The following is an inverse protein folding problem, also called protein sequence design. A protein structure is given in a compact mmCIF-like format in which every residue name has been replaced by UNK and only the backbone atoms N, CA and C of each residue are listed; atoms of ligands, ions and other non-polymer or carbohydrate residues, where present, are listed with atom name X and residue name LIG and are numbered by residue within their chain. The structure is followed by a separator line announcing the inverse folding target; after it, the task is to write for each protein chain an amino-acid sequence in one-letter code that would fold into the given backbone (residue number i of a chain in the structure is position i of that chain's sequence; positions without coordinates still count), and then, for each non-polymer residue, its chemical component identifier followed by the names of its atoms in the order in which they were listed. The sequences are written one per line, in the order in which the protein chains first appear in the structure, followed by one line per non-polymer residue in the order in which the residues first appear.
data_IF_913538640375
#
_entry.id   IF_913538640375
#
_cell.length_a   1.000
_cell.length_b   1.000
_cell.length_c   1.000
_cell.angle_alpha   90.00
_cell.angle_beta   90.00
_cell.angle_gamma   90.00
#
_symmetry.space_group_name_H-M   'P 1'
#
loop_
_entity.id
_entity.type
_entity.pdbx_description
1 polymer ?
#
# COMPACT_ATOMS: atom_id res chain seq x y z
N UNK A 1 -12.14 6.05 13.74
CA UNK A 1 -11.54 6.93 13.86
C UNK A 1 -11.64 8.04 14.79
N UNK A 2 -10.81 8.55 15.62
CA UNK A 2 -11.10 9.70 16.32
C UNK A 2 -10.71 10.62 15.78
N UNK A 3 -10.11 10.67 14.74
CA UNK A 3 -9.69 11.81 14.06
C UNK A 3 -10.42 11.94 13.18
N UNK A 4 -11.51 13.08 12.23
CA UNK A 4 -12.35 13.20 11.53
C UNK A 4 -12.08 14.55 10.48
N UNK A 5 -11.21 15.08 10.96
CA UNK A 5 -10.62 16.14 10.22
C UNK A 5 -9.27 16.29 10.03
N UNK A 6 -8.99 17.06 8.68
CA UNK A 6 -7.31 16.89 8.25
C UNK A 6 -6.66 15.85 7.61
N UNK A 7 -5.69 15.60 7.45
CA UNK A 7 -5.20 14.03 7.03
C UNK A 7 -6.04 12.73 7.53
N UNK A 8 -6.72 11.94 6.86
CA UNK A 8 -6.76 10.54 6.47
C UNK A 8 -5.92 9.88 7.28
N UNK A 9 -5.34 8.82 8.16
CA UNK A 9 -4.08 8.22 8.81
C UNK A 9 -4.88 6.90 9.25
N UNK A 10 -4.73 5.68 8.56
CA UNK A 10 -4.86 4.58 8.87
C UNK A 10 -3.83 4.00 9.37
N UNK A 11 -3.61 2.99 10.80
CA UNK A 11 -2.66 1.81 10.85
C UNK A 11 -3.42 0.07 9.84
N UNK A 12 -2.72 -0.27 9.63
CA UNK A 12 -2.99 -0.80 8.76
C UNK A 12 -1.97 -2.12 8.74
N UNK A 13 -1.96 -3.71 9.12
CA UNK A 13 -1.23 -4.40 9.40
C UNK A 13 -1.50 -5.76 8.85
N UNK A 14 -1.16 -6.02 7.62
CA UNK A 14 -1.06 -7.55 7.18
C UNK A 14 -0.50 -8.47 7.79
N UNK A 15 -1.06 -9.65 7.51
CA UNK A 15 -0.60 -11.07 8.42
C UNK A 15 0.51 -11.24 7.09
N UNK A 16 1.26 -12.02 7.01
CA UNK A 16 2.41 -12.87 6.31
C UNK A 16 1.55 -13.55 4.77
N UNK A 17 2.08 -13.07 3.56
CA UNK A 17 1.67 -13.25 2.21
C UNK A 17 0.16 -12.70 2.30
N UNK A 18 -0.59 -11.97 3.00
CA UNK A 18 -1.67 -10.84 2.91
C UNK A 18 -1.08 -9.81 2.29
N UNK A 19 -1.49 -9.36 1.23
CA UNK A 19 -1.77 -8.12 0.48
C UNK A 19 -3.17 -7.81 0.13
N UNK A 20 -3.42 -6.19 -0.12
CA UNK A 20 -4.25 -5.76 -0.75
C UNK A 20 -4.55 -6.12 -2.55
N UNK A 21 -5.40 -5.95 -3.17
CA UNK A 21 -5.90 -6.05 -4.56
C UNK A 21 -5.12 -4.71 -4.86
N UNK A 22 -4.82 -4.60 -6.67
CA UNK A 22 -4.44 -3.69 -7.08
C UNK A 22 -5.63 -2.56 -6.56
N UNK A 23 -4.95 -1.00 -7.01
CA UNK A 23 -5.90 -0.12 -6.71
C UNK A 23 -5.58 1.07 -7.18
N UNK A 24 -6.39 2.39 -7.32
CA UNK A 24 -5.78 3.71 -7.21
C UNK A 24 -6.43 4.26 -6.78
N UNK A 25 -5.54 5.34 -6.48
CA UNK A 25 -5.61 6.61 -5.72
C UNK A 25 -6.20 7.69 -7.16
N UNK A 26 -7.30 8.44 -6.79
CA UNK A 26 -7.89 9.54 -8.15
C UNK A 26 -7.69 11.00 -7.50
N UNK A 27 -7.14 11.51 -8.53
CA UNK A 27 -6.84 12.89 -7.70
C UNK A 27 -5.85 13.07 -5.80
N UNK A 28 -5.74 12.55 -5.67
CA UNK A 28 -5.10 12.34 -4.30
C UNK A 28 -4.35 11.22 -4.50
N UNK A 29 -2.93 11.00 -3.57
CA UNK A 29 -2.12 10.22 -3.45
C UNK A 29 -2.02 9.29 -2.05
N UNK A 30 -1.18 8.66 -2.14
CA UNK A 30 -0.86 8.59 -1.25
C UNK A 30 -0.04 7.92 -0.18
N UNK A 31 0.86 8.08 1.13
CA UNK A 31 2.21 8.06 1.20
C UNK A 31 1.78 6.95 2.72
N UNK A 32 2.99 5.56 2.35
CA UNK A 32 3.34 4.63 3.27
C UNK A 32 3.88 5.20 3.79
N UNK A 33 3.65 4.96 5.72
CA UNK A 33 5.02 5.06 6.80
C UNK A 33 4.97 3.64 7.21
N UNK A 34 6.40 2.80 7.05
CA UNK A 34 6.19 1.36 7.42
C UNK A 34 7.14 1.55 8.88
N UNK A 35 5.98 1.04 9.42
CA UNK A 35 6.37 1.01 11.63
C UNK A 35 6.55 -0.38 11.74
N UNK A 36 6.66 -1.51 11.34
CA UNK A 36 7.40 -3.21 11.10
C UNK A 36 7.11 -4.13 10.33
N UNK A 37 7.62 -4.95 10.52
CA UNK A 37 7.96 -5.93 9.35
C UNK A 37 8.41 -6.35 8.40
N UNK A 38 7.97 -6.54 7.77
CA UNK A 38 8.79 -6.73 6.27
C UNK A 38 7.57 -7.21 4.97
N UNK A 39 7.75 -6.02 4.01
CA UNK A 39 6.42 -5.98 3.14
C UNK A 39 6.95 -6.38 1.27
N UNK A 40 6.38 -5.43 0.42
CA UNK A 40 6.23 -5.07 -0.78
C UNK A 40 5.68 -4.05 -1.14
N UNK A 41 6.14 -2.97 -1.59
CA UNK A 41 4.72 -1.90 -2.46
C UNK A 41 5.51 -2.36 -4.22
N UNK A 42 4.69 -2.18 -5.33
CA UNK A 42 4.72 -2.37 -6.30
C UNK A 42 3.38 -1.47 -7.37
N UNK A 43 4.21 -0.70 -7.93
CA UNK A 43 3.42 -0.51 -9.30
C UNK A 43 2.97 -1.17 -10.59
N UNK A 44 2.20 -0.70 -11.16
CA UNK A 44 1.89 -1.52 -12.25
C UNK A 44 3.12 -1.76 -13.07
N UNK A 45 3.44 -2.63 -13.72
CA UNK A 45 4.86 -3.00 -14.99
C UNK A 45 5.79 -2.51 -14.16
N UNK A 46 6.25 -2.20 -13.41
CA UNK A 46 7.10 -2.16 -12.26
C UNK A 46 7.90 -2.88 -11.70
N UNK A 47 9.32 -3.43 -11.00
CA UNK A 47 9.90 -4.44 -10.36
C UNK A 47 9.16 -3.68 -8.76
N UNK A 48 8.50 -5.09 -8.49
CA UNK A 48 8.34 -4.66 -6.57
C UNK A 48 9.55 -4.68 -5.58
N UNK A 49 9.17 -3.68 -4.52
CA UNK A 49 10.16 -2.90 -3.87
C UNK A 49 9.77 -3.57 -2.55
N UNK A 50 11.06 -4.07 -1.56
CA UNK A 50 10.95 -4.39 -0.25
C UNK A 50 10.94 -3.29 0.48
N UNK A 51 10.11 -3.55 1.71
CA UNK A 51 9.93 -2.47 2.32
C UNK A 51 9.93 -3.07 3.46
N UNK A 52 10.86 -2.11 4.73
CA UNK A 52 10.74 -2.23 6.18
C UNK A 52 10.82 -1.54 7.17
N UNK A 53 10.37 -1.51 8.79
CA UNK A 53 10.41 -0.44 9.44
C UNK A 53 11.11 0.89 9.39
N UNK A 54 10.51 2.66 8.97
CA UNK A 54 11.73 3.20 8.79
C UNK A 54 11.42 3.81 7.21
N UNK A 55 10.96 3.10 6.23
CA UNK A 55 10.70 3.02 4.97
C UNK A 55 9.56 4.27 4.32
N UNK A 56 9.39 4.69 3.83
CA UNK A 56 8.29 6.17 2.98
C UNK A 56 8.28 5.91 1.53
N UNK A 57 7.01 5.21 1.20
CA UNK A 57 6.72 5.28 0.01
C UNK A 57 5.70 6.62 -0.56
N UNK A 58 6.00 7.16 -1.36
CA UNK A 58 5.38 8.27 -1.76
C UNK A 58 4.61 7.39 -3.19
N UNK A 59 3.20 7.27 -3.10
CA UNK A 59 2.61 6.66 -4.55
C UNK A 59 1.45 7.64 -4.87
N UNK A 60 2.12 8.77 -6.09
CA UNK A 60 1.13 9.49 -6.69
C UNK A 60 -0.09 9.23 -6.84
N UNK A 61 -0.79 10.05 -6.93
CA UNK A 61 -2.26 9.78 -7.79
C UNK A 61 -2.68 9.29 -9.08
N UNK A 62 -3.52 8.37 -9.62
CA UNK A 62 -4.06 7.63 -10.91
C UNK A 62 -2.26 6.26 -10.65
N UNK A 63 -1.79 6.14 -9.76
CA UNK A 63 -0.67 5.15 -10.05
C UNK A 63 -1.44 3.96 -9.39
N UNK A 64 -2.13 2.84 -10.45
CA UNK A 64 -2.18 1.68 -10.18
C UNK A 64 -1.14 0.68 -9.60
N UNK A 65 -1.19 0.12 -7.92
CA UNK A 65 -0.21 0.08 -7.07
C UNK A 65 -1.06 -1.10 -6.05
N UNK A 66 -0.12 -1.76 -5.70
CA UNK A 66 -0.62 -2.72 -4.42
C UNK A 66 0.91 -2.57 -3.56
N UNK A 67 0.30 -2.96 -1.98
CA UNK A 67 0.99 -3.46 -1.09
C UNK A 67 1.03 -4.48 -0.50
N UNK A 68 1.53 -4.99 0.87
CA UNK A 68 1.74 -6.18 1.49
C UNK A 68 2.41 -6.90 2.17
N UNK A 69 2.39 -7.95 3.11
CA UNK A 69 2.95 -8.59 3.44
C UNK A 69 4.07 -9.47 2.71
N UNK A 70 5.46 -9.50 2.86
CA UNK A 70 6.06 -10.72 2.05
C UNK A 70 5.47 -11.91 3.13
N UNK A 71 5.97 -13.24 2.24
CA UNK A 71 5.24 -14.62 2.64
C UNK A 71 5.69 -14.70 4.08
N UNK A 72 7.03 -14.29 4.65
CA UNK A 72 7.18 -15.22 6.00
C UNK A 72 7.39 -14.03 7.17
N UNK A 73 6.76 -12.85 6.65
CA UNK A 73 6.74 -11.62 7.78
C UNK A 73 5.28 -11.18 7.77
N UNK A 74 4.94 -10.63 9.08
CA UNK A 74 3.73 -9.67 8.67
C UNK A 74 4.34 -8.40 8.22
N UNK A 75 3.07 -7.45 8.40
CA UNK A 75 4.01 -5.76 7.84
C UNK A 75 2.88 -4.89 7.75
N UNK A 76 3.16 -4.09 8.95
CA UNK A 76 2.41 -3.01 9.35
C UNK A 76 3.09 -1.52 8.25
N UNK A 77 2.01 -0.71 8.28
CA UNK A 77 2.48 0.62 8.21
C UNK A 77 1.30 1.74 8.69
N UNK A 78 1.23 2.88 8.71
CA UNK A 78 0.27 3.89 8.26
C UNK A 78 0.11 3.93 6.95
N UNK A 79 -0.66 4.40 6.31
CA UNK A 79 -1.49 4.95 5.18
C UNK A 79 -2.34 6.46 5.37
N UNK A 80 -1.64 7.60 4.99
CA UNK A 80 -1.73 8.64 4.79
C UNK A 80 -2.32 8.92 3.56
N UNK A 81 -3.64 9.13 3.49
CA UNK A 81 -4.01 9.92 2.70
C UNK A 81 -3.92 11.25 1.79
N UNK A 82 -3.57 11.28 0.99
CA UNK A 82 -2.70 12.91 0.90
C UNK A 82 -4.19 13.49 0.09
N UNK A 83 -4.89 14.43 0.65
CA UNK A 83 -6.27 14.89 0.32
C UNK A 83 -6.16 15.71 -0.84
N UNK A 84 -7.24 15.16 -1.83
CA UNK A 84 -7.89 16.21 -2.84
C UNK A 84 -8.55 16.21 -2.91
N UNK A 85 -9.40 17.47 -4.13
CA UNK A 85 -11.23 17.17 -3.65
C UNK A 85 -11.78 16.64 -4.70
N UNK A 86 -12.87 16.02 -3.89
CA UNK A 86 -13.49 15.09 -5.11
C UNK A 86 -12.53 13.29 -5.03
N UNK A 87 -11.20 13.26 -4.78
CA UNK A 87 -10.60 12.42 -5.29
C UNK A 87 -10.69 10.49 -3.69
N UNK A 88 -11.09 9.64 -4.31
CA UNK A 88 -11.59 8.72 -4.51
C UNK A 88 -10.99 7.73 -4.75
N UNK A 89 -10.61 5.98 -3.94
CA UNK A 89 -10.17 4.84 -4.38
C UNK A 89 -10.91 3.92 -5.30
N UNK A 90 -10.52 3.43 -6.46
CA UNK A 90 -10.46 2.25 -7.38
C UNK A 90 -10.34 1.06 -7.63
N UNK A 91 -10.90 0.33 -6.68
CA UNK A 91 -10.36 -1.22 -6.41
C UNK A 91 -10.65 -2.52 -7.75
N UNK A 92 -9.16 -2.28 -7.88
CA UNK A 92 -8.88 -3.80 -9.04
C UNK A 92 -8.90 -4.98 -8.74
N UNK A 93 -8.41 -5.75 -9.73
CA UNK A 93 -8.52 -7.48 -9.72
C UNK A 93 -7.58 -7.57 -8.28
N UNK A 94 -7.32 -8.81 -7.91
CA UNK A 94 -6.58 -9.44 -6.97
C UNK A 94 -4.93 -9.54 -7.35
N UNK A 95 -4.09 -9.28 -6.65
CA UNK A 95 -2.81 -9.87 -7.34
C UNK A 95 -2.33 -10.95 -7.19
N UNK A 96 -2.26 -11.84 -8.20
CA UNK A 96 -2.36 -13.56 -8.34
C UNK A 96 -1.16 -13.98 -7.65
N UNK A 97 -1.49 -15.00 -6.82
CA UNK A 97 -0.48 -15.83 -6.37
C UNK A 97 0.82 -15.95 -7.37
N UNK A 98 0.59 -16.50 -8.91
CA UNK A 98 1.43 -16.35 -9.23
C UNK A 98 2.40 -15.12 -9.39
N UNK A 99 1.71 -13.76 -9.67
CA UNK A 99 2.67 -12.91 -9.57
C UNK A 99 3.61 -12.53 -8.28
N UNK A 100 2.72 -12.88 -7.13
CA UNK A 100 3.26 -12.56 -5.79
C UNK A 100 4.16 -13.88 -5.45
N UNK A 101 4.36 -15.34 -6.32
CA UNK A 101 5.36 -15.63 -5.67
C UNK A 101 6.71 -16.24 -6.19
N UNK A 102 6.71 -15.23 -7.38
CA UNK A 102 7.94 -14.57 -8.24
C UNK A 102 8.66 -13.43 -7.56
N UNK A 103 8.28 -13.17 -6.71
CA UNK A 103 8.63 -11.86 -5.72
C UNK A 103 10.07 -12.98 -4.57
N UNK A 104 11.24 -12.26 -4.73
CA UNK A 104 12.07 -12.84 -4.13
C UNK A 104 12.13 -11.87 -2.79
#
# INVERSE_FOLDING_TARGET
MLTTTGVSIGNVTFEPACRNNWHIHHKGGQILLVTAGEGYYQEWGKPAQKLKAGDVVNIPAEVKHWHGATKDSFFSHLAIEVPAVGGSNEWLEPVTDEEYLQLK
#
